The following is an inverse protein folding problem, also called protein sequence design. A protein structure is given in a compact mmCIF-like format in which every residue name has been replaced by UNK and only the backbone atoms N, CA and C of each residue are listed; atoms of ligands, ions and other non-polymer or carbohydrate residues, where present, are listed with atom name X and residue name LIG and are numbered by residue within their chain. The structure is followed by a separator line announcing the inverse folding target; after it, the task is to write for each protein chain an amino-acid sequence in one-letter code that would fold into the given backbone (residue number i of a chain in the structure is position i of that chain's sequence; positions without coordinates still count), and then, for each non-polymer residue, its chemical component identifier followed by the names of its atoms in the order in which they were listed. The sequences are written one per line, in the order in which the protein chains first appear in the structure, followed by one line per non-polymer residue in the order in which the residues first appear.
data_IF_880845132604
#
_entry.id   IF_880845132604
#
_cell.length_a   1.000
_cell.length_b   1.000
_cell.length_c   1.000
_cell.angle_alpha   90.00
_cell.angle_beta   90.00
_cell.angle_gamma   90.00
#
_symmetry.space_group_name_H-M   'P 1'
#
loop_
_entity.id
_entity.type
_entity.pdbx_description
1 polymer ?
#
# COMPACT_ATOMS: atom_id res chain seq x y z
N UNK A 1 12.55 15.15 -20.60
CA UNK A 1 13.93 15.23 -19.89
C UNK A 1 15.12 14.94 -20.84
N UNK A 2 15.81 16.35 -20.60
CA UNK A 2 17.08 16.39 -21.46
C UNK A 2 18.12 15.76 -20.76
N UNK A 3 18.50 14.51 -21.84
CA UNK A 3 19.89 14.37 -21.37
C UNK A 3 21.47 14.99 -21.98
N UNK A 4 22.11 15.20 -21.13
CA UNK A 4 23.93 16.05 -21.80
C UNK A 4 24.27 14.53 -21.42
N UNK A 5 24.70 13.71 -22.89
CA UNK A 5 25.90 13.46 -22.15
C UNK A 5 26.79 13.72 -23.87
N UNK A 6 28.34 14.30 -23.85
CA UNK A 6 29.10 14.87 -24.86
C UNK A 6 28.63 14.17 -26.13
N UNK A 7 28.31 16.30 -26.06
CA UNK A 7 28.32 16.77 -27.75
C UNK A 7 26.71 16.24 -28.19
N UNK A 8 25.94 15.19 -28.42
CA UNK A 8 25.07 15.22 -29.06
C UNK A 8 23.55 14.88 -27.94
N UNK A 9 22.98 16.32 -28.19
CA UNK A 9 21.96 16.34 -27.49
C UNK A 9 20.81 15.71 -28.22
N UNK A 10 19.85 14.72 -27.38
CA UNK A 10 18.69 13.72 -28.49
C UNK A 10 17.66 14.13 -27.34
N UNK A 11 16.53 14.92 -28.33
CA UNK A 11 15.11 14.98 -27.78
C UNK A 11 14.50 13.91 -27.67
N UNK A 12 14.19 12.94 -26.75
CA UNK A 12 13.23 11.97 -26.32
C UNK A 12 12.09 12.46 -26.12
N UNK A 13 10.94 12.02 -26.87
CA UNK A 13 9.43 12.72 -26.25
C UNK A 13 9.10 11.01 -25.68
N UNK A 14 8.49 11.18 -24.59
CA UNK A 14 8.05 10.06 -23.94
C UNK A 14 6.41 10.15 -24.51
N UNK A 15 6.45 8.55 -24.88
CA UNK A 15 5.40 7.94 -25.19
C UNK A 15 3.70 7.92 -24.30
N UNK A 16 4.56 8.43 -23.16
CA UNK A 16 3.46 8.43 -22.80
C UNK A 16 2.76 6.69 -21.63
N UNK A 17 3.84 5.54 -21.50
CA UNK A 17 3.23 4.11 -21.47
C UNK A 17 2.68 4.11 -19.96
N UNK A 18 2.09 3.53 -19.63
CA UNK A 18 1.16 3.59 -17.97
C UNK A 18 1.19 2.46 -17.45
N UNK A 19 1.83 1.98 -16.26
CA UNK A 19 1.89 0.80 -15.58
C UNK A 19 0.49 0.68 -14.76
N UNK A 20 -0.75 -0.02 -15.07
CA UNK A 20 -1.81 -0.11 -14.16
C UNK A 20 -1.62 -1.40 -13.65
N UNK A 21 -1.60 -1.43 -12.37
CA UNK A 21 -1.88 -2.92 -11.12
C UNK A 21 -3.33 -2.74 -10.96
N UNK A 22 -4.13 -3.83 -11.10
CA UNK A 22 -5.61 -3.89 -10.68
C UNK A 22 -5.33 -4.65 -9.52
N UNK A 23 -6.39 -4.30 -8.26
CA UNK A 23 -6.51 -5.15 -6.69
C UNK A 23 -5.06 -5.59 -6.69
N UNK A 24 -4.00 -4.22 -6.11
CA UNK A 24 -2.69 -4.08 -5.51
C UNK A 24 -2.64 -4.87 -4.19
N UNK A 25 -1.68 -5.82 -3.68
CA UNK A 25 -1.55 -6.65 -2.99
C UNK A 25 -0.61 -6.64 -2.27
N UNK A 26 -0.46 -7.31 -0.89
CA UNK A 26 1.18 -7.33 -0.80
C UNK A 26 1.96 -7.37 -1.00
N UNK A 27 1.86 -8.46 -2.12
CA UNK A 27 3.20 -9.15 -2.63
C UNK A 27 3.16 -7.88 -3.98
N UNK A 28 2.64 -7.17 -3.98
CA UNK A 28 2.90 -6.22 -5.11
C UNK A 28 3.63 -5.23 -4.15
N UNK A 29 4.01 -4.90 -3.11
CA UNK A 29 4.47 -3.95 -2.67
C UNK A 29 6.13 -4.16 -2.66
N UNK A 30 6.52 -2.56 -3.18
CA UNK A 30 7.86 -2.72 -3.64
C UNK A 30 8.72 -1.60 -3.76
N UNK A 31 9.92 -1.24 -5.00
CA UNK A 31 10.47 -0.77 -5.90
C UNK A 31 10.27 -0.88 -7.39
N UNK A 32 9.63 -0.08 -7.65
CA UNK A 32 9.22 0.28 -8.96
C UNK A 32 10.00 0.92 -9.90
N UNK A 33 10.52 0.66 -11.30
CA UNK A 33 11.37 1.59 -12.16
C UNK A 33 10.58 1.52 -13.25
N UNK A 34 10.09 3.12 -13.91
CA UNK A 34 10.33 3.69 -15.35
C UNK A 34 11.60 3.27 -15.80
N UNK A 35 11.88 1.96 -17.01
CA UNK A 35 12.19 2.06 -18.17
C UNK A 35 12.02 2.06 -19.23
N UNK A 36 12.97 2.49 -20.04
CA UNK A 36 12.64 2.86 -21.48
C UNK A 36 13.83 2.06 -22.46
N UNK A 37 14.04 1.67 -23.70
CA UNK A 37 15.27 1.06 -24.54
C UNK A 37 14.42 2.06 -26.34
N UNK A 38 15.56 3.26 -26.36
CA UNK A 38 15.34 4.00 -27.16
C UNK A 38 16.19 3.55 -28.80
N UNK A 39 15.60 3.54 -29.72
CA UNK A 39 16.30 3.27 -30.32
C UNK A 39 16.84 4.65 -31.54
N UNK A 40 17.98 5.55 -31.65
CA UNK A 40 18.50 6.16 -31.88
C UNK A 40 18.90 6.34 -33.43
N UNK A 41 19.40 7.43 -34.20
CA UNK A 41 19.78 7.22 -35.25
C UNK A 41 20.87 6.06 -35.30
N UNK A 42 21.45 5.81 -36.97
CA UNK A 42 22.66 4.86 -36.77
C UNK A 42 22.31 3.48 -36.16
N UNK A 43 21.58 3.27 -35.61
CA UNK A 43 21.24 2.09 -34.69
C UNK A 43 21.57 2.07 -33.77
N UNK A 44 21.94 3.37 -33.01
CA UNK A 44 22.82 3.38 -31.33
C UNK A 44 21.07 3.11 -30.52
N UNK A 45 21.58 2.37 -29.19
CA UNK A 45 20.58 1.91 -28.54
C UNK A 45 20.52 2.80 -26.56
N UNK A 46 19.54 3.72 -27.00
CA UNK A 46 19.90 4.59 -25.77
C UNK A 46 18.77 3.77 -24.70
N UNK A 47 19.32 3.17 -23.40
CA UNK A 47 18.81 2.79 -22.37
C UNK A 47 18.45 4.14 -21.35
N UNK A 48 17.10 3.97 -20.57
CA UNK A 48 17.34 4.95 -19.89
C UNK A 48 16.02 3.98 -18.43
N UNK A 49 16.63 4.15 -17.29
CA UNK A 49 16.06 3.84 -16.47
C UNK A 49 15.57 5.09 -15.16
N UNK A 50 14.62 4.89 -14.98
CA UNK A 50 14.14 6.30 -13.51
C UNK A 50 14.41 5.68 -12.57
N UNK A 51 14.46 6.79 -11.43
CA UNK A 51 14.34 6.67 -10.05
C UNK A 51 13.85 5.49 -9.85
N UNK A 52 13.15 5.02 -8.38
CA UNK A 52 12.77 3.86 -8.22
C UNK A 52 10.98 4.77 -7.48
N UNK A 53 10.46 4.44 -7.78
CA UNK A 53 8.67 4.97 -7.27
C UNK A 53 8.77 3.06 -6.34
N UNK A 54 8.82 4.12 -4.31
CA UNK A 54 8.62 2.91 -3.48
C UNK A 54 6.68 3.03 -3.56
N UNK A 55 5.95 1.54 -3.72
CA UNK A 55 4.76 1.63 -3.06
C UNK A 55 4.46 1.16 -2.13
N UNK A 56 3.48 1.17 -1.12
CA UNK A 56 3.81 0.56 0.10
C UNK A 56 1.84 0.10 0.23
N UNK A 57 1.35 -0.72 0.80
CA UNK A 57 0.25 -1.09 1.60
C UNK A 57 0.46 -0.72 2.46
N UNK A 58 -0.92 0.25 2.83
CA UNK A 58 -1.33 0.45 4.18
C UNK A 58 -2.23 -0.19 4.42
N UNK A 59 -1.71 -1.15 5.20
CA UNK A 59 -2.84 -2.62 5.60
C UNK A 59 -3.91 -1.79 6.21
N UNK A 60 -5.45 -1.39 6.83
CA UNK A 60 -6.03 -1.46 7.81
C UNK A 60 -5.58 -1.91 9.44
N UNK A 61 -4.45 -2.00 9.21
CA UNK A 61 -3.91 -2.14 11.25
C UNK A 61 -5.54 -2.16 11.90
N UNK A 62 -6.22 -2.79 12.45
CA UNK A 62 -7.04 -2.45 13.17
C UNK A 62 -7.16 -1.49 13.74
N UNK A 63 -8.08 -0.60 14.11
CA UNK A 63 -7.87 0.83 13.92
C UNK A 63 -7.94 0.42 15.56
N UNK A 64 -6.75 1.32 16.16
CA UNK A 64 -6.82 1.13 17.81
C UNK A 64 -8.41 1.58 18.39
N UNK A 65 -8.63 2.68 17.43
CA UNK A 65 -10.47 2.87 17.44
C UNK A 65 -11.16 1.88 18.04
N UNK A 66 -11.37 1.06 17.18
CA UNK A 66 -12.09 -0.38 17.01
C UNK A 66 -12.24 -1.25 18.35
N UNK A 67 -10.84 -1.13 18.53
CA UNK A 67 -10.62 -1.77 20.46
C UNK A 67 -10.85 -1.07 21.38
N UNK A 68 -10.64 0.26 21.43
CA UNK A 68 -11.32 0.96 22.29
C UNK A 68 -12.78 1.12 22.23
N UNK A 69 -13.43 1.09 21.38
CA UNK A 69 -15.06 1.35 21.39
C UNK A 69 -15.52 -0.46 21.84
N UNK A 70 -14.93 -1.36 21.17
CA UNK A 70 -15.09 -2.95 21.68
C UNK A 70 -15.05 -3.74 23.06
N UNK A 71 -13.89 -2.98 23.21
CA UNK A 71 -13.14 -3.84 24.75
C UNK A 71 -14.47 -3.27 25.71
N UNK A 72 -14.71 -1.93 26.07
CA UNK A 72 -15.57 -1.73 27.53
C UNK A 72 -17.11 -2.40 27.05
N UNK A 73 -17.56 -2.76 25.87
CA UNK A 73 -18.81 -3.05 25.70
C UNK A 73 -18.63 -4.73 26.13
N UNK A 74 -18.09 -5.33 25.52
CA UNK A 74 -17.52 -6.42 25.89
C UNK A 74 -17.11 -6.86 27.48
N UNK A 75 -16.93 -5.44 28.49
CA UNK A 75 -16.57 -5.57 29.88
C UNK A 75 -18.11 -5.77 30.57
N UNK A 76 -18.72 -4.70 29.93
CA UNK A 76 -19.78 -4.28 30.81
C UNK A 76 -21.11 -5.43 30.40
N UNK A 77 -21.02 -6.14 29.20
CA UNK A 77 -21.36 -7.29 28.73
C UNK A 77 -20.91 -8.69 29.56
N UNK A 78 -20.17 -8.77 30.01
CA UNK A 78 -19.55 -9.64 30.83
C UNK A 78 -20.05 -9.35 32.58
N UNK A 79 -19.77 -8.05 33.06
CA UNK A 79 -20.44 -7.66 34.15
C UNK A 79 -22.03 -8.21 34.37
N UNK A 80 -22.60 -7.60 33.20
CA UNK A 80 -23.99 -8.36 33.45
C UNK A 80 -24.73 -9.62 33.78
N UNK A 81 -23.99 -10.08 32.83
CA UNK A 81 -23.81 -11.49 32.89
C UNK A 81 -23.57 -12.21 34.22
N UNK A 82 -22.76 -11.91 34.66
CA UNK A 82 -21.88 -11.90 36.05
C UNK A 82 -22.98 -11.69 36.91
N UNK A 83 -23.39 -10.35 37.35
CA UNK A 83 -24.25 -10.08 37.84
C UNK A 83 -25.71 -10.81 38.05
N UNK A 84 -26.05 -10.94 36.65
CA UNK A 84 -27.27 -12.40 36.64
C UNK A 84 -27.09 -13.44 37.16
N UNK A 85 -26.22 -14.04 36.73
CA UNK A 85 -25.47 -15.11 37.87
C UNK A 85 -25.35 -14.92 38.89
N UNK A 86 -24.83 -13.92 39.84
CA UNK A 86 -25.07 -13.87 40.83
C UNK A 86 -26.10 -13.80 41.88
N UNK A 87 -26.57 -13.14 41.20
CA UNK A 87 -28.47 -13.07 41.62
C UNK A 87 -29.36 -14.22 41.61
N UNK A 88 -29.79 -14.64 40.23
CA UNK A 88 -29.95 -16.36 40.37
C UNK A 88 -29.68 -16.89 41.60
N UNK A 89 -28.24 -17.26 41.80
CA UNK A 89 -27.48 -18.03 42.38
C UNK A 89 -27.76 -17.97 44.28
N UNK A 90 -28.37 -15.98 44.25
CA UNK A 90 -28.55 -15.60 45.60
C UNK A 90 -30.43 -16.11 45.88
N UNK A 91 -31.22 -15.92 44.88
CA UNK A 91 -32.45 -15.88 44.93
C UNK A 91 -32.75 -17.83 44.53
N UNK A 92 -31.79 -18.68 44.70
CA UNK A 92 -32.12 -20.24 44.91
C UNK A 92 -33.04 -20.53 43.82
N UNK A 93 -32.90 -19.84 42.44
CA UNK A 93 -33.81 -20.00 40.98
C UNK A 93 -32.96 -20.71 39.95
#
# INVERSE_FOLDING_TARGET
MLLRNGSTSYHVTADGGELVIHSFQRDDVGRYHCAAINKGINNTILNMTSDYIKFTLRAWRYSKEIVMSLLPLLLLAGLIVLGCYIHRRATGL
#
